data_IF_363858115761
#
_entry.id   IF_363858115761
#
_cell.length_a   1.000
_cell.length_b   1.000
_cell.length_c   1.000
_cell.angle_alpha   90.00
_cell.angle_beta   90.00
_cell.angle_gamma   90.00
#
_symmetry.space_group_name_H-M   'P 1'
#
loop_
_entity.id
_entity.type
_entity.pdbx_description
1 polymer ?
#
# COMPACT_ATOMS: atom_id res chain seq x y z
N UNK A 1 36.05 -46.33 -21.32
CA UNK A 1 36.18 -44.64 -22.68
C UNK A 1 34.98 -44.81 -23.10
N UNK A 2 34.23 -42.91 -22.67
CA UNK A 2 33.39 -42.48 -23.34
C UNK A 2 33.38 -41.02 -22.80
N UNK A 3 33.49 -39.84 -23.18
CA UNK A 3 34.31 -38.62 -22.95
C UNK A 3 33.38 -37.31 -22.31
N UNK A 4 33.31 -36.97 -21.59
CA UNK A 4 32.41 -35.99 -20.66
C UNK A 4 32.87 -34.46 -22.03
N UNK A 5 31.79 -34.34 -22.97
CA UNK A 5 31.87 -33.09 -23.13
C UNK A 5 31.21 -32.22 -22.43
N UNK A 6 32.08 -31.31 -21.72
CA UNK A 6 31.66 -29.77 -21.23
C UNK A 6 31.43 -28.30 -22.23
N UNK A 7 30.22 -28.28 -22.12
CA UNK A 7 29.94 -26.61 -22.56
C UNK A 7 30.15 -25.68 -22.77
N UNK A 8 31.11 -24.96 -22.79
CA UNK A 8 31.34 -23.44 -21.98
C UNK A 8 30.59 -23.08 -22.58
N UNK A 9 29.59 -21.60 -22.32
CA UNK A 9 28.63 -20.66 -22.51
C UNK A 9 29.31 -19.78 -22.18
N UNK A 10 30.51 -18.88 -22.94
CA UNK A 10 30.68 -17.49 -22.66
C UNK A 10 30.20 -16.64 -24.36
N UNK A 11 29.38 -15.57 -23.59
CA UNK A 11 29.01 -14.43 -24.28
C UNK A 11 28.98 -13.14 -23.76
N UNK A 12 29.42 -12.61 -24.25
CA UNK A 12 29.99 -11.20 -23.66
C UNK A 12 29.06 -10.20 -23.03
N UNK A 13 29.69 -9.17 -22.67
CA UNK A 13 29.40 -7.65 -22.39
C UNK A 13 29.11 -6.73 -23.67
N UNK A 14 28.16 -5.89 -23.13
CA UNK A 14 28.11 -4.08 -23.82
C UNK A 14 26.33 -4.60 -23.46
N UNK A 15 25.91 -3.34 -23.85
CA UNK A 15 26.78 -1.84 -23.36
C UNK A 15 25.21 -0.88 -22.25
N UNK A 16 25.77 0.35 -22.16
CA UNK A 16 24.34 1.40 -21.62
C UNK A 16 23.38 1.62 -22.41
N UNK A 17 22.52 1.94 -21.96
CA UNK A 17 21.78 3.30 -22.67
C UNK A 17 20.80 3.94 -21.53
N UNK A 18 21.68 5.33 -21.27
CA UNK A 18 20.72 6.63 -20.33
C UNK A 18 20.74 7.06 -21.36
N UNK A 19 19.36 7.50 -21.40
CA UNK A 19 18.78 8.59 -21.96
C UNK A 19 18.06 9.44 -21.12
N UNK A 20 18.65 10.75 -20.63
CA UNK A 20 18.55 11.63 -21.02
C UNK A 20 16.94 12.76 -20.90
N UNK A 21 16.57 13.32 -20.49
CA UNK A 21 16.14 14.58 -20.29
C UNK A 21 16.13 15.64 -21.38
N UNK A 22 15.39 16.06 -22.21
CA UNK A 22 15.30 16.85 -22.90
C UNK A 22 15.36 18.20 -22.03
N UNK A 23 16.26 19.47 -21.85
CA UNK A 23 16.37 20.56 -21.89
C UNK A 23 16.40 21.50 -22.84
N UNK A 24 15.56 22.46 -22.73
CA UNK A 24 15.75 23.32 -24.21
C UNK A 24 15.76 24.65 -23.79
N UNK A 25 16.40 25.90 -23.79
CA UNK A 25 16.70 26.89 -23.66
C UNK A 25 16.03 28.13 -24.61
N UNK A 26 15.13 29.11 -23.71
CA UNK A 26 15.26 30.05 -24.25
C UNK A 26 15.70 30.75 -25.77
N UNK A 27 15.11 31.31 -26.36
CA UNK A 27 14.99 32.68 -26.89
C UNK A 27 13.62 33.25 -27.57
N UNK A 28 13.62 34.29 -27.29
CA UNK A 28 12.74 35.58 -27.78
C UNK A 28 12.01 35.43 -29.74
N UNK A 29 10.68 36.44 -29.58
CA UNK A 29 10.13 37.02 -30.45
C UNK A 29 8.60 37.39 -29.85
N UNK A 30 8.85 38.79 -29.33
CA UNK A 30 7.26 39.54 -29.22
C UNK A 30 5.76 39.57 -30.76
N UNK A 31 5.25 39.14 -30.19
CA UNK A 31 4.15 40.17 -30.90
C UNK A 31 2.77 40.70 -29.98
N UNK A 32 2.40 41.47 -30.11
CA UNK A 32 1.39 42.43 -29.84
C UNK A 32 -0.04 42.26 -29.67
N UNK A 33 -1.09 41.84 -28.94
CA UNK A 33 -2.52 41.76 -28.57
C UNK A 33 -2.96 40.94 -28.14
N UNK A 34 -3.80 41.03 -27.20
CA UNK A 34 -4.77 41.86 -26.78
C UNK A 34 -5.81 41.73 -26.23
N UNK A 35 -6.20 42.41 -24.58
CA UNK A 35 -7.48 42.00 -23.83
C UNK A 35 -7.95 40.99 -23.03
N UNK A 36 -7.48 41.02 -21.32
CA UNK A 36 -8.65 41.21 -20.45
C UNK A 36 -8.97 39.26 -20.77
N UNK A 37 -9.40 39.17 -18.86
CA UNK A 37 -9.45 39.16 -17.82
C UNK A 37 -9.12 38.26 -16.60
N UNK A 38 -9.03 39.45 -15.58
CA UNK A 38 -9.39 39.06 -13.82
C UNK A 38 -8.02 38.15 -13.26
N UNK A 39 -6.95 39.24 -12.83
CA UNK A 39 -6.16 38.27 -11.82
C UNK A 39 -6.60 37.60 -10.34
N UNK A 40 -6.07 37.26 -9.79
CA UNK A 40 -5.89 37.16 -7.73
C UNK A 40 -4.29 37.05 -8.12
N UNK A 41 -3.86 38.98 -7.72
CA UNK A 41 -2.91 39.02 -6.71
C UNK A 41 -2.14 37.53 -5.93
N UNK A 42 -0.81 38.02 -6.13
CA UNK A 42 0.30 37.82 -5.43
C UNK A 42 0.69 38.91 -5.13
N UNK A 43 0.44 39.36 -3.42
CA UNK A 43 1.25 40.30 -3.10
C UNK A 43 2.10 40.03 -2.07
N UNK A 44 3.58 39.70 -2.29
CA UNK A 44 4.53 39.28 -1.45
C UNK A 44 4.29 40.15 -0.16
N UNK A 45 4.01 40.42 0.85
CA UNK A 45 4.58 40.60 2.28
C UNK A 45 5.27 39.94 3.03
N UNK A 46 6.22 40.36 2.49
CA UNK A 46 7.93 40.05 3.49
C UNK A 46 7.77 40.71 4.53
N UNK A 47 7.30 40.02 5.81
CA UNK A 47 7.18 40.10 7.27
C UNK A 47 5.93 39.22 7.62
N UNK A 48 6.85 37.81 8.10
CA UNK A 48 6.33 37.11 9.56
C UNK A 48 7.27 35.57 9.00
N UNK A 49 8.54 35.71 9.56
CA UNK A 49 9.62 34.72 9.36
C UNK A 49 9.35 33.65 11.05
N UNK A 50 7.67 33.36 11.32
CA UNK A 50 7.20 32.54 12.21
C UNK A 50 5.83 31.56 12.01
N UNK A 51 6.52 30.30 11.38
CA UNK A 51 5.58 28.90 11.84
C UNK A 51 4.55 28.79 10.66
N UNK A 52 5.39 29.02 9.52
CA UNK A 52 4.33 27.86 8.22
C UNK A 52 4.54 26.25 8.72
N UNK A 53 4.24 25.82 9.62
CA UNK A 53 3.84 24.02 9.66
C UNK A 53 2.86 23.96 8.35
N UNK A 54 3.15 23.40 7.91
CA UNK A 54 2.77 22.59 6.78
C UNK A 54 1.38 21.68 7.13
N UNK A 55 -0.11 22.27 7.10
CA UNK A 55 -0.81 21.43 6.96
C UNK A 55 -0.58 20.30 6.09
N UNK A 56 -0.47 19.16 6.30
CA UNK A 56 -0.08 17.65 5.39
C UNK A 56 -1.48 17.43 5.19
N UNK A 57 -1.40 16.66 3.67
CA UNK A 57 -2.72 16.90 2.84
C UNK A 57 -3.91 15.46 3.85
N UNK A 58 -4.64 15.91 3.77
CA UNK A 58 -5.78 15.05 4.78
C UNK A 58 -5.48 13.38 3.84
N UNK A 59 -5.10 13.24 2.84
CA UNK A 59 -4.89 12.11 2.08
C UNK A 59 -3.66 11.14 1.87
N UNK A 60 -2.64 10.89 2.39
CA UNK A 60 -1.24 10.49 2.46
C UNK A 60 -0.53 9.70 0.61
N UNK A 61 -0.02 9.66 0.38
CA UNK A 61 0.24 8.35 -0.53
C UNK A 61 0.78 7.81 0.15
N UNK A 62 0.23 5.94 0.00
CA UNK A 62 0.30 4.82 0.52
C UNK A 62 1.21 3.90 -0.58
N UNK A 63 2.56 4.31 -1.12
CA UNK A 63 3.29 3.17 -1.52
C UNK A 63 2.96 1.81 -1.04
N UNK A 64 2.65 0.72 -2.41
CA UNK A 64 2.52 -0.73 -1.96
C UNK A 64 3.13 -1.29 -3.17
N UNK A 65 4.11 -2.14 -3.03
CA UNK A 65 4.81 -2.85 -3.86
C UNK A 65 3.71 -3.82 -4.83
N UNK A 66 4.00 -4.25 -5.62
CA UNK A 66 3.08 -5.34 -6.55
C UNK A 66 4.55 -6.54 -6.08
N UNK A 67 3.72 -7.53 -5.40
CA UNK A 67 4.60 -8.60 -5.13
C UNK A 67 3.91 -9.46 -4.07
N UNK A 68 4.05 -10.29 -4.26
CA UNK A 68 3.50 -11.50 -2.63
C UNK A 68 4.67 -11.01 -0.82
N UNK A 69 4.05 -9.91 -0.53
CA UNK A 69 4.25 -9.79 0.83
C UNK A 69 3.57 -10.90 2.19
N UNK A 70 4.43 -11.46 3.29
CA UNK A 70 4.28 -12.32 4.19
C UNK A 70 3.42 -11.31 5.40
N UNK A 71 2.83 -11.47 6.33
CA UNK A 71 2.11 -10.62 7.62
C UNK A 71 2.83 -9.92 7.94
N UNK A 72 4.50 -9.81 8.81
CA UNK A 72 4.88 -9.66 9.38
C UNK A 72 5.71 -8.44 8.49
N UNK A 73 6.08 -8.71 6.82
CA UNK A 73 6.33 -7.68 5.89
C UNK A 73 5.26 -6.51 5.23
N UNK A 74 3.83 -6.68 5.68
CA UNK A 74 2.92 -6.12 6.00
C UNK A 74 3.15 -4.89 7.21
N UNK A 75 2.88 -5.69 8.04
CA UNK A 75 3.31 -4.98 9.56
C UNK A 75 3.73 -4.25 9.27
N UNK A 76 5.08 -4.64 8.98
CA UNK A 76 6.26 -3.18 8.82
C UNK A 76 5.97 -2.05 7.87
N UNK A 77 5.16 -2.59 6.73
CA UNK A 77 4.81 -1.43 5.69
C UNK A 77 4.20 -0.85 6.00
N UNK A 78 3.00 -0.88 6.96
CA UNK A 78 2.16 -0.19 7.70
C UNK A 78 2.65 0.66 8.98
N UNK A 79 3.52 -0.16 9.15
CA UNK A 79 5.06 0.72 10.37
C UNK A 79 5.82 2.16 9.69
N UNK A 80 5.73 1.50 8.45
CA UNK A 80 7.00 2.52 8.24
C UNK A 80 6.12 3.48 7.34
N UNK A 81 4.83 3.36 7.18
CA UNK A 81 3.91 4.57 6.78
C UNK A 81 3.74 5.56 7.43
N UNK A 82 3.24 5.14 8.54
CA UNK A 82 2.52 5.78 9.71
C UNK A 82 3.68 6.66 10.56
N UNK A 83 5.21 5.99 10.65
CA UNK A 83 6.51 6.88 11.08
C UNK A 83 6.82 7.98 9.83
N UNK A 84 6.35 7.64 8.72
CA UNK A 84 6.44 8.71 7.73
C UNK A 84 5.60 9.19 6.99
N UNK A 85 5.15 9.08 5.27
CA UNK A 85 3.79 9.91 5.12
C UNK A 85 2.67 9.83 5.60
N UNK A 86 2.08 8.95 6.54
CA UNK A 86 0.50 8.53 7.15
C UNK A 86 1.01 8.83 8.52
N UNK A 87 1.97 9.72 9.12
CA UNK A 87 1.74 10.27 10.40
C UNK A 87 0.76 11.30 10.80
N UNK A 88 0.24 12.07 10.20
CA UNK A 88 -0.75 12.65 10.46
C UNK A 88 -2.19 12.60 9.03
N UNK A 89 -1.90 12.13 8.45
CA UNK A 89 -2.77 11.53 7.48
C UNK A 89 -4.17 10.86 7.91
N UNK A 90 -5.48 11.42 7.79
CA UNK A 90 -6.88 10.52 8.11
C UNK A 90 -6.76 9.27 7.41
N UNK A 91 -6.84 9.93 5.69
CA UNK A 91 -7.25 9.19 5.12
C UNK A 91 -5.91 8.51 3.65
N UNK A 92 -5.38 7.85 3.50
CA UNK A 92 -4.67 6.68 2.93
C UNK A 92 -5.31 6.81 1.38
N UNK A 93 -4.45 7.42 0.18
CA UNK A 93 -4.82 6.56 -1.15
C UNK A 93 -3.67 5.29 -1.57
N UNK A 94 -3.73 4.08 -1.47
CA UNK A 94 -2.78 2.92 -2.06
C UNK A 94 -2.71 2.91 -3.20
N UNK A 95 -1.35 2.96 -3.82
CA UNK A 95 -1.06 2.86 -4.88
C UNK A 95 -1.29 1.52 -5.71
N UNK A 96 -1.48 0.26 -5.47
CA UNK A 96 -1.73 -0.26 -5.81
C UNK A 96 -3.22 -0.76 -6.37
N UNK A 97 -4.18 -0.17 -5.12
CA UNK A 97 -5.39 0.38 -5.49
C UNK A 97 -6.23 1.50 -6.76
N UNK A 98 -5.08 2.30 -7.07
CA UNK A 98 -4.71 3.12 -7.74
C UNK A 98 -4.60 3.05 -8.84
N UNK A 99 -3.93 1.95 -9.05
CA UNK A 99 -3.48 1.11 -10.59
C UNK A 99 -4.00 0.44 -11.12
N UNK A 100 -5.24 -0.38 -10.09
CA UNK A 100 -6.23 -0.70 -10.50
C UNK A 100 -7.22 -0.42 -11.17
N UNK A 101 -6.89 1.32 -11.18
CA UNK A 101 -8.35 2.20 -11.59
C UNK A 101 -9.45 2.11 -10.15
N UNK A 102 -9.29 2.31 -9.17
CA UNK A 102 -9.59 2.53 -7.80
C UNK A 102 -9.51 3.50 -7.02
N UNK A 103 -10.78 4.44 -6.57
CA UNK A 103 -9.88 5.61 -6.61
C UNK A 103 -10.85 5.54 -5.11
N UNK A 104 -10.67 4.59 -4.08
CA UNK A 104 -11.49 4.61 -3.49
C UNK A 104 -9.96 4.73 -2.12
N UNK A 105 -10.45 5.82 -1.11
CA UNK A 105 -9.09 5.89 -0.21
C UNK A 105 -9.51 5.39 1.27
N UNK A 106 -8.61 5.10 1.73
CA UNK A 106 -8.65 4.16 3.13
C UNK A 106 -8.11 4.82 4.26
N UNK A 107 -9.20 4.58 5.72
CA UNK A 107 -8.69 5.36 7.08
C UNK A 107 -7.36 4.82 7.05
N UNK A 108 -6.77 5.81 8.28
CA UNK A 108 -4.96 5.39 8.20
C UNK A 108 -5.03 4.58 9.77
N UNK A 109 -5.66 4.10 10.11
CA UNK A 109 -6.23 3.48 11.55
C UNK A 109 -4.94 1.90 10.84
N UNK A 110 -3.88 1.73 11.87
CA UNK A 110 -3.10 0.57 11.47
C UNK A 110 -3.94 -0.99 11.03
N UNK A 111 -4.93 -1.12 11.93
CA UNK A 111 -5.87 -2.35 11.53
C UNK A 111 -6.67 -2.73 10.33
N UNK A 112 -7.08 -1.45 10.11
CA UNK A 112 -7.51 -0.81 8.83
C UNK A 112 -6.43 -1.30 7.41
N UNK A 113 -5.41 -0.40 7.58
CA UNK A 113 -4.56 -0.68 6.77
C UNK A 113 -3.88 -2.31 6.30
N UNK A 114 -3.98 -2.71 7.55
CA UNK A 114 -3.16 -4.02 7.72
C UNK A 114 -4.69 -5.14 7.03
N UNK A 115 -5.68 -5.04 7.47
CA UNK A 115 -6.60 -5.64 6.29
C UNK A 115 -6.52 -5.30 5.21
N UNK A 116 -6.62 -4.16 4.74
CA UNK A 116 -6.35 -3.53 2.93
C UNK A 116 -5.77 -4.44 2.66
N UNK A 117 -3.92 -4.29 3.25
CA UNK A 117 -2.78 -5.22 2.30
C UNK A 117 -3.06 -6.37 2.26
N UNK A 118 -3.63 -7.03 3.44
CA UNK A 118 -4.05 -8.68 3.41
C UNK A 118 -4.80 -8.89 2.26
N UNK A 119 -6.04 -8.40 1.92
CA UNK A 119 -6.47 -8.86 0.38
C UNK A 119 -6.09 -8.71 -1.05
N UNK A 120 -4.77 -7.54 -0.69
CA UNK A 120 -3.69 -7.75 -2.03
C UNK A 120 -2.88 -8.59 -1.59
N UNK A 121 -2.20 -9.19 -0.47
CA UNK A 121 -1.53 -10.24 -0.50
C UNK A 121 -2.14 -11.99 -0.07
N UNK A 122 -3.33 -11.69 -0.54
CA UNK A 122 -3.95 -12.80 0.03
C UNK A 122 -4.00 -13.86 1.51
N UNK A 123 -3.29 -12.65 2.13
CA UNK A 123 -2.96 -12.79 3.97
C UNK A 123 -3.88 -13.73 4.19
N UNK A 124 -4.09 -14.75 4.83
CA UNK A 124 -5.10 -15.26 5.56
C UNK A 124 -4.60 -15.77 7.34
N UNK A 125 -5.29 -14.74 7.67
CA UNK A 125 -5.04 -14.54 9.29
C UNK A 125 -5.66 -15.54 10.35
N UNK A 126 -7.00 -16.30 10.00
CA UNK A 126 -7.87 -16.58 10.43
C UNK A 126 -8.58 -17.84 9.62
N UNK A 127 -8.21 -19.05 10.54
CA UNK A 127 -8.60 -20.43 10.38
C UNK A 127 -10.23 -20.33 11.18
N UNK A 128 -10.84 -21.57 10.62
CA UNK A 128 -11.80 -22.51 11.07
C UNK A 128 -11.44 -23.76 12.02
N UNK A 129 -11.84 -23.70 13.20
CA UNK A 129 -11.31 -24.78 14.31
C UNK A 129 -12.19 -26.15 13.69
N UNK A 130 -13.28 -25.97 12.76
CA UNK A 130 -14.15 -27.01 12.28
C UNK A 130 -13.84 -27.81 11.12
N UNK A 131 -12.97 -26.89 10.19
CA UNK A 131 -12.79 -27.61 8.95
C UNK A 131 -11.15 -26.42 7.97
N UNK A 132 -10.72 -27.28 7.50
CA UNK A 132 -9.20 -26.49 6.83
C UNK A 132 -9.97 -25.02 6.13
N UNK A 133 -11.38 -24.28 6.27
CA UNK A 133 -11.27 -22.82 6.13
C UNK A 133 -10.78 -22.26 6.45
N UNK A 134 -9.97 -20.95 5.69
CA UNK A 134 -8.73 -19.60 6.24
C UNK A 134 -9.86 -18.38 5.70
N UNK A 135 -9.29 -17.76 6.58
CA UNK A 135 -9.98 -16.40 6.32
C UNK A 135 -9.40 -14.68 6.64
N UNK A 136 -9.06 -14.10 5.66
CA UNK A 136 -8.57 -13.04 5.59
C UNK A 136 -8.83 -12.12 6.95
N UNK A 137 -10.17 -12.37 7.36
CA UNK A 137 -10.96 -11.52 8.59
C UNK A 137 -11.38 -12.18 9.76
N UNK A 138 -11.28 -12.09 11.12
CA UNK A 138 -11.98 -12.82 11.99
C UNK A 138 -13.68 -12.70 11.76
N UNK A 139 -14.29 -11.80 11.31
CA UNK A 139 -15.64 -11.90 11.31
C UNK A 139 -16.30 -12.65 10.36
N UNK A 140 -15.71 -12.82 9.29
CA UNK A 140 -15.62 -14.09 7.87
C UNK A 140 -15.37 -15.19 8.47
N UNK A 141 -14.72 -15.48 9.31
CA UNK A 141 -14.31 -16.91 9.63
C UNK A 141 -15.36 -17.00 11.13
N UNK A 142 -16.03 -16.42 11.95
CA UNK A 142 -16.93 -16.47 12.80
C UNK A 142 -18.29 -16.41 11.72
N UNK A 143 -18.79 -15.79 11.06
CA UNK A 143 -19.64 -15.82 10.07
C UNK A 143 -19.63 -17.44 9.12
N UNK A 144 -18.97 -17.90 8.61
CA UNK A 144 -18.31 -19.11 8.59
C UNK A 144 -18.94 -20.45 9.40
N UNK A 145 -18.23 -19.76 10.54
CA UNK A 145 -18.44 -21.00 12.23
C UNK A 145 -19.65 -21.37 12.59
N UNK A 146 -20.62 -19.91 12.36
CA UNK A 146 -22.59 -20.37 12.71
C UNK A 146 -22.75 -20.45 11.68
N UNK A 147 -22.27 -20.46 10.19
CA UNK A 147 -23.67 -20.57 8.76
C UNK A 147 -23.11 -22.29 8.58
N UNK A 148 -22.28 -22.94 8.70
CA UNK A 148 -21.41 -23.68 7.75
C UNK A 148 -21.49 -25.06 8.73
N UNK A 149 -21.40 -24.58 10.74
CA UNK A 149 -21.25 -25.97 11.26
C UNK A 149 -22.73 -25.30 12.33
N UNK A 150 -23.22 -27.12 12.52
CA UNK A 150 -24.08 -27.05 13.65
C UNK A 150 -24.30 -26.65 14.95
N UNK A 151 -25.34 -26.12 15.09
CA UNK A 151 -25.42 -25.27 16.83
C UNK A 151 -25.20 -26.50 18.00
N UNK A 152 -24.48 -27.70 17.62
CA UNK A 152 -24.36 -28.61 18.41
C UNK A 152 -22.88 -28.37 19.34
N UNK A 153 -21.82 -28.44 17.98
CA UNK A 153 -20.52 -28.58 18.33
C UNK A 153 -20.24 -27.10 18.57
N UNK A 154 -21.16 -26.10 18.16
CA UNK A 154 -20.90 -24.78 18.61
C UNK A 154 -21.29 -24.51 20.02
N UNK A 155 -21.84 -25.08 20.61
CA UNK A 155 -22.47 -25.10 21.87
C UNK A 155 -20.73 -25.63 23.16
N UNK A 156 -20.30 -26.87 22.36
CA UNK A 156 -19.04 -27.48 23.32
C UNK A 156 -17.43 -26.75 22.97
N UNK A 157 -17.66 -25.82 22.28
CA UNK A 157 -16.48 -25.03 21.77
C UNK A 157 -16.41 -23.83 22.43
N UNK A 158 -18.03 -23.07 22.94
CA UNK A 158 -18.05 -21.92 23.47
C UNK A 158 -18.14 -20.71 22.04
N UNK A 159 -17.05 -19.61 22.57
CA UNK A 159 -17.57 -18.12 21.58
C UNK A 159 -16.36 -18.34 20.50
N UNK A 160 -15.93 -19.61 20.64
CA UNK A 160 -14.15 -19.26 19.36
C UNK A 160 -14.11 -20.46 18.60
N UNK A 161 -15.14 -20.04 17.66
CA UNK A 161 -15.09 -21.06 16.42
C UNK A 161 -13.63 -20.97 15.15
N UNK A 162 -12.95 -19.86 15.56
CA UNK A 162 -11.88 -19.32 14.81
C UNK A 162 -10.40 -19.24 16.25
N UNK A 163 -9.32 -19.45 15.29
CA UNK A 163 -8.01 -19.36 15.44
C UNK A 163 -7.31 -18.71 14.94
N UNK A 164 -6.52 -17.14 15.37
CA UNK A 164 -5.41 -16.72 14.81
C UNK A 164 -4.66 -18.03 14.11
N UNK A 165 -4.26 -17.70 12.80
CA UNK A 165 -3.14 -18.31 12.05
C UNK A 165 -1.61 -17.96 12.51
N UNK A 166 -1.57 -16.56 13.05
CA UNK A 166 -0.40 -16.39 13.56
C UNK A 166 -0.89 -15.04 15.09
N UNK A 167 -0.47 -16.46 15.93
CA UNK A 167 -0.88 -15.49 17.32
C UNK A 167 0.06 -14.49 17.19
N UNK A 168 -0.48 -13.30 17.44
CA UNK A 168 0.08 -11.89 17.97
C UNK A 168 1.17 -12.41 19.76
N UNK A 169 2.60 -11.86 19.68
CA UNK A 169 3.03 -12.01 20.59
C UNK A 169 2.69 -11.01 21.81
N UNK A 170 2.06 -11.35 22.82
CA UNK A 170 1.31 -10.60 23.44
C UNK A 170 2.83 -11.03 24.95
N UNK A 171 3.25 -10.52 24.78
CA UNK A 171 4.77 -10.52 26.53
C UNK A 171 3.55 -9.66 27.54
#
# INVERSE_FOLDING_TARGET
MKTNHIITFTSPLNQRATDLMPSSTYSSQAHLGGAAQVGCFYILKLTDLTLAWTEQPPIAWFEVPRGRLNKAEVDQLVANFKAGPGRNAKEARCSWCYHEGKTKHWDTRPANLRRHLYAHFEIKCYGCLLCDAQFTTRDQAVVHGKDHHTADKSRELGRTFVYPLFPEQTE
#
